data_IF_078673122641
#
_entry.id   IF_078673122641
#
_cell.length_a   1.000
_cell.length_b   1.000
_cell.length_c   1.000
_cell.angle_alpha   90.00
_cell.angle_beta   90.00
_cell.angle_gamma   90.00
#
_symmetry.space_group_name_H-M   'P 1'
#
loop_
_entity.id
_entity.type
_entity.pdbx_description
1 polymer ?
#
# COMPACT_ATOMS: atom_id res chain seq x y z
N UNK A 1 45.81 15.54 -33.32
CA UNK A 1 44.94 16.50 -32.69
C UNK A 1 43.46 15.88 -32.80
N UNK A 2 43.48 15.15 -31.39
CA UNK A 2 42.24 14.72 -31.20
C UNK A 2 41.00 15.47 -30.39
N UNK A 3 40.16 15.80 -31.39
CA UNK A 3 38.84 16.94 -31.23
C UNK A 3 37.90 16.14 -30.37
N UNK A 4 38.19 16.51 -28.70
CA UNK A 4 37.01 16.60 -27.76
C UNK A 4 35.72 17.28 -28.38
N UNK A 5 35.03 16.43 -28.41
CA UNK A 5 33.38 16.34 -28.79
C UNK A 5 33.17 16.53 -27.55
N UNK A 6 32.47 18.03 -27.12
CA UNK A 6 31.95 18.36 -26.08
C UNK A 6 30.61 17.37 -26.09
N UNK A 7 30.40 16.80 -24.55
CA UNK A 7 29.03 15.88 -24.16
C UNK A 7 27.85 17.15 -24.50
N UNK A 8 26.47 16.69 -24.52
CA UNK A 8 25.62 17.91 -24.28
C UNK A 8 24.71 17.58 -22.88
N UNK A 9 25.60 18.98 -21.75
CA UNK A 9 24.81 18.92 -20.38
C UNK A 9 23.38 19.20 -20.49
N UNK A 10 22.56 18.52 -21.02
CA UNK A 10 21.22 18.56 -20.45
C UNK A 10 21.07 17.29 -19.26
N UNK A 11 21.56 17.61 -18.16
CA UNK A 11 21.04 16.84 -16.82
C UNK A 11 19.42 17.33 -16.41
N UNK A 12 18.63 16.69 -17.00
CA UNK A 12 17.31 16.45 -16.13
C UNK A 12 17.63 16.75 -14.99
N UNK A 13 17.62 18.04 -14.59
CA UNK A 13 16.96 17.81 -12.77
C UNK A 13 15.53 17.22 -13.04
N UNK A 14 15.49 15.81 -12.87
CA UNK A 14 14.31 15.47 -12.28
C UNK A 14 13.67 16.22 -11.22
N UNK A 15 12.21 16.95 -11.53
CA UNK A 15 12.01 16.94 -9.97
C UNK A 15 11.80 15.85 -9.21
N UNK A 16 12.21 16.05 -8.07
CA UNK A 16 11.93 14.99 -6.74
C UNK A 16 10.64 14.07 -6.88
N UNK A 17 10.08 13.08 -6.84
CA UNK A 17 8.96 12.47 -7.00
C UNK A 17 8.36 12.86 -5.64
N UNK A 18 7.05 13.66 -6.00
CA UNK A 18 6.34 13.63 -4.98
C UNK A 18 6.14 12.42 -3.97
N UNK A 19 6.48 12.77 -2.55
CA UNK A 19 6.32 12.19 -1.39
C UNK A 19 4.90 11.62 -1.32
N UNK A 20 4.24 10.50 -0.53
CA UNK A 20 3.23 10.23 0.46
C UNK A 20 2.73 11.56 1.12
N UNK A 21 3.85 11.75 1.96
CA UNK A 21 3.95 12.55 2.52
C UNK A 21 3.18 14.49 2.24
N UNK A 22 4.15 14.81 0.83
CA UNK A 22 3.65 15.87 0.49
C UNK A 22 1.90 15.39 -0.22
N UNK A 23 1.55 14.58 -0.54
CA UNK A 23 -0.11 14.40 -1.42
C UNK A 23 -0.91 14.24 -0.16
N UNK A 24 -0.80 13.10 1.07
CA UNK A 24 -1.49 13.49 2.12
C UNK A 24 -2.00 14.56 2.99
N UNK A 25 -0.66 15.48 3.01
CA UNK A 25 -0.55 17.11 3.64
C UNK A 25 -1.64 18.07 2.47
N UNK A 26 -1.34 17.53 1.48
CA UNK A 26 -1.95 18.56 0.08
C UNK A 26 -3.40 18.10 0.39
N UNK A 27 -3.92 17.02 0.84
CA UNK A 27 -4.80 16.47 0.60
C UNK A 27 -6.01 17.08 1.48
N UNK A 28 -4.77 16.91 2.62
CA UNK A 28 -5.75 17.62 4.67
C UNK A 28 -5.81 19.23 4.05
N UNK A 29 -4.76 19.70 2.97
CA UNK A 29 -5.03 21.09 3.33
C UNK A 29 -5.81 21.43 2.25
N UNK A 30 -6.55 20.95 0.93
CA UNK A 30 -7.50 21.23 0.36
C UNK A 30 -9.17 20.63 0.26
N UNK A 31 -9.03 19.93 1.88
CA UNK A 31 -9.90 19.04 2.32
C UNK A 31 -10.35 18.03 1.34
N UNK A 32 -9.60 17.60 0.89
CA UNK A 32 -9.82 16.65 -0.28
C UNK A 32 -9.53 15.20 0.08
N UNK A 33 -10.74 14.30 0.01
CA UNK A 33 -10.32 12.17 0.29
C UNK A 33 -9.40 12.22 -0.40
N UNK A 34 -8.71 11.35 -0.20
CA UNK A 34 -7.56 10.37 -0.48
C UNK A 34 -8.15 8.93 -1.02
N UNK A 35 -8.09 8.64 -2.34
CA UNK A 35 -8.43 7.39 -2.29
C UNK A 35 -6.99 6.49 -2.84
N UNK A 36 -6.26 5.93 -1.94
CA UNK A 36 -5.47 4.80 -2.40
C UNK A 36 -5.78 3.42 -2.58
N UNK A 37 -5.44 3.13 -3.89
CA UNK A 37 -5.52 1.96 -4.31
C UNK A 37 -4.63 0.25 -4.08
N UNK A 38 -4.51 -0.63 -4.21
CA UNK A 38 -3.98 -1.84 -3.95
C UNK A 38 -3.42 -2.40 -5.09
N UNK A 39 -1.98 -2.45 -5.29
CA UNK A 39 -1.48 -3.21 -5.94
C UNK A 39 -0.95 -4.33 -5.45
N UNK A 40 -1.40 -5.50 -6.30
CA UNK A 40 -0.99 -6.93 -5.92
C UNK A 40 0.34 -7.74 -6.47
N UNK A 41 0.37 -6.69 -7.57
CA UNK A 41 1.31 -7.23 -8.73
C UNK A 41 1.70 -6.12 -9.84
N UNK A 42 3.12 -5.91 -10.26
CA UNK A 42 3.60 -5.08 -11.00
C UNK A 42 2.45 -4.75 -11.88
N UNK A 43 1.34 -5.70 -12.72
CA UNK A 43 0.58 -5.25 -13.45
C UNK A 43 -0.07 -4.43 -13.13
N UNK A 44 -1.17 -4.72 -12.17
CA UNK A 44 -1.94 -4.03 -11.06
C UNK A 44 -1.72 -2.75 -10.86
N UNK A 45 0.00 -2.34 -10.46
CA UNK A 45 0.23 -1.18 -10.06
C UNK A 45 0.47 -0.37 -11.32
N UNK A 46 1.11 -0.60 -12.73
CA UNK A 46 0.73 -0.16 -14.23
C UNK A 46 -0.42 0.45 -14.26
N UNK A 47 -1.43 -0.46 -13.78
CA UNK A 47 -2.64 0.05 -14.21
C UNK A 47 -3.17 1.45 -13.53
N UNK A 48 -3.04 1.13 -12.17
CA UNK A 48 -3.24 2.52 -11.32
C UNK A 48 -2.36 3.68 -11.88
N UNK A 49 -1.14 3.31 -12.33
CA UNK A 49 -0.45 4.24 -12.56
C UNK A 49 -1.51 4.90 -13.87
N UNK A 50 -1.56 4.07 -14.99
CA UNK A 50 -1.96 4.37 -16.42
C UNK A 50 -3.58 5.38 -15.82
N UNK A 51 -4.18 4.49 -15.08
CA UNK A 51 -5.81 5.56 -14.22
C UNK A 51 -4.86 6.80 -13.63
N UNK A 52 -3.83 7.28 -13.44
CA UNK A 52 -3.68 8.81 -13.13
C UNK A 52 -4.03 8.75 -11.47
N UNK A 53 -3.80 7.76 -10.75
CA UNK A 53 -3.73 7.99 -9.27
C UNK A 53 -2.77 8.65 -9.02
N UNK A 54 -2.63 9.51 -7.68
CA UNK A 54 -1.46 10.14 -6.74
C UNK A 54 -0.37 9.00 -6.58
N UNK A 55 -1.15 7.67 -5.71
CA UNK A 55 -0.05 7.00 -4.89
C UNK A 55 -0.83 5.59 -5.21
N UNK A 56 -0.33 4.58 -4.62
CA UNK A 56 -0.73 2.96 -4.32
C UNK A 56 -0.32 2.59 -3.19
N UNK A 57 -0.90 1.32 -2.72
CA UNK A 57 -1.20 0.74 -1.28
C UNK A 57 0.15 -0.91 -2.20
N UNK A 58 0.38 -1.59 -1.36
CA UNK A 58 0.93 -2.69 -1.38
C UNK A 58 0.79 -3.11 0.00
N UNK A 59 -0.28 -3.95 0.15
CA UNK A 59 -0.27 -5.05 1.22
C UNK A 59 -0.31 -6.18 1.36
N UNK A 60 0.30 -6.58 2.19
CA UNK A 60 0.66 -8.00 2.43
C UNK A 60 -0.55 -9.07 1.91
N UNK A 61 -1.82 -9.03 1.93
CA UNK A 61 -2.24 -10.02 2.02
C UNK A 61 -3.01 -9.97 0.44
N UNK A 62 -2.68 -9.21 -0.22
CA UNK A 62 -2.92 -9.25 -1.79
C UNK A 62 -1.32 -9.55 -2.51
N UNK A 63 -0.60 -9.53 -2.03
CA UNK A 63 0.80 -9.70 -1.99
C UNK A 63 1.52 -10.75 -2.28
N UNK A 64 1.08 -11.58 -1.29
CA UNK A 64 0.97 -13.21 -0.77
C UNK A 64 0.39 -13.68 -1.66
N UNK A 65 -0.80 -13.77 -1.25
CA UNK A 65 -2.24 -14.04 -2.40
C UNK A 65 -1.46 -14.31 -3.51
N UNK A 66 -1.59 -13.15 -4.62
CA UNK A 66 -1.12 -13.08 -6.12
C UNK A 66 0.47 -13.89 -6.15
N UNK A 67 1.27 -13.40 -5.25
CA UNK A 67 2.58 -13.87 -5.56
C UNK A 67 2.72 -15.89 -4.83
N UNK A 68 2.15 -16.25 -4.43
CA UNK A 68 2.77 -17.80 -3.70
C UNK A 68 1.57 -18.24 -3.33
N UNK A 69 0.24 -17.78 -3.31
CA UNK A 69 -0.91 -18.37 -3.77
C UNK A 69 -1.54 -19.10 -2.19
N UNK A 70 -1.31 -18.60 -1.26
CA UNK A 70 -1.63 -18.88 0.07
C UNK A 70 -1.95 -17.51 0.47
N UNK A 71 -3.02 -18.17 1.88
CA UNK A 71 -3.36 -16.83 2.89
C UNK A 71 -2.01 -16.30 3.64
N UNK A 72 -2.97 -14.88 3.95
CA UNK A 72 -2.09 -14.08 4.91
C UNK A 72 -2.35 -14.32 5.96
N UNK A 73 -1.29 -15.06 7.18
CA UNK A 73 -1.41 -15.57 8.38
C UNK A 73 0.15 -15.64 8.64
N UNK A 74 0.85 -15.02 8.27
CA UNK A 74 2.82 -15.06 8.75
C UNK A 74 3.14 -16.33 8.32
N UNK A 75 2.96 -16.67 6.92
CA UNK A 75 3.72 -17.57 6.42
C UNK A 75 5.08 -17.14 5.82
N UNK A 76 4.66 -16.30 5.60
CA UNK A 76 6.15 -15.41 4.85
C UNK A 76 6.69 -14.17 5.76
N UNK A 77 8.28 -14.21 5.36
CA UNK A 77 8.81 -13.32 6.69
C UNK A 77 9.17 -12.28 5.32
N UNK A 78 10.29 -11.11 6.10
CA UNK A 78 10.33 -9.61 5.87
C UNK A 78 11.09 -10.02 4.04
N UNK A 79 11.91 -11.09 3.72
CA UNK A 79 12.61 -11.20 2.98
C UNK A 79 11.49 -11.53 1.52
N UNK A 80 10.17 -12.55 2.01
CA UNK A 80 9.97 -12.83 1.06
C UNK A 80 8.83 -11.56 0.22
N UNK A 81 8.41 -10.45 1.60
CA UNK A 81 7.49 -9.77 1.26
C UNK A 81 8.66 -8.66 0.61
N UNK A 82 9.56 -8.47 1.09
CA UNK A 82 10.50 -7.03 0.33
C UNK A 82 10.78 -7.36 -1.08
N UNK A 83 10.56 -8.69 -1.69
CA UNK A 83 11.13 -9.47 -2.75
C UNK A 83 10.06 -8.94 -3.61
N UNK A 84 8.38 -8.89 -3.08
CA UNK A 84 7.38 -8.89 -3.73
C UNK A 84 6.87 -7.12 -3.95
N UNK A 85 7.28 -6.19 -2.87
CA UNK A 85 7.66 -4.82 -2.81
C UNK A 85 7.98 -4.33 -3.70
N UNK A 86 9.24 -4.97 -3.77
CA UNK A 86 10.88 -4.88 -4.93
C UNK A 86 9.94 -4.51 -6.39
N UNK A 87 9.29 -5.75 -7.00
CA UNK A 87 8.86 -6.35 -8.06
C UNK A 87 7.75 -5.55 -8.49
N UNK A 88 6.81 -4.90 -7.37
CA UNK A 88 6.13 -4.36 -7.48
C UNK A 88 6.04 -2.85 -7.84
N UNK A 89 7.23 -2.28 -7.00
CA UNK A 89 7.46 -1.21 -7.27
C UNK A 89 8.02 -0.78 -8.62
N UNK A 90 9.05 -1.88 -8.88
CA UNK A 90 9.81 -1.51 -10.22
C UNK A 90 8.71 -1.47 -11.70
N UNK A 91 7.62 -1.77 -11.56
CA UNK A 91 7.00 -1.11 -12.56
C UNK A 91 5.60 0.20 -12.70
N UNK A 92 6.08 0.95 -11.58
CA UNK A 92 5.35 2.29 -11.16
C UNK A 92 6.46 2.88 -10.60
N UNK A 93 6.05 4.22 -11.43
CA UNK A 93 7.18 5.84 -10.27
C UNK A 93 6.41 6.55 -9.86
N UNK A 94 5.04 5.75 -8.58
CA UNK A 94 4.07 7.08 -7.95
C UNK A 94 4.93 6.27 -6.73
N UNK A 95 5.00 7.29 -5.74
CA UNK A 95 5.00 7.17 -4.40
C UNK A 95 4.33 5.75 -3.74
N UNK A 96 4.81 5.42 -3.06
CA UNK A 96 4.13 3.89 -2.33
C UNK A 96 4.42 3.71 -1.34
N UNK A 97 2.80 3.62 -0.24
CA UNK A 97 2.46 3.27 0.66
C UNK A 97 2.38 1.77 0.79
N UNK A 98 2.91 1.11 2.04
CA UNK A 98 3.40 -0.38 2.26
C UNK A 98 3.48 -0.97 3.62
N UNK A 99 2.53 -1.72 3.42
CA UNK A 99 2.26 -2.42 5.09
C UNK A 99 3.55 -3.08 5.34
N UNK A 100 4.27 -2.77 5.89
CA UNK A 100 5.15 -3.09 6.88
C UNK A 100 4.80 -4.27 8.06
N UNK A 101 4.03 -5.04 8.20
CA UNK A 101 3.59 -5.66 8.95
C UNK A 101 3.39 -4.98 10.44
N UNK A 102 3.60 -6.13 11.36
CA UNK A 102 4.11 -6.03 13.11
C UNK A 102 6.18 -5.34 12.91
N UNK A 103 6.61 -5.32 11.91
CA UNK A 103 7.96 -4.97 11.52
C UNK A 103 9.00 -5.61 11.51
N UNK A 104 8.14 -7.17 11.67
CA UNK A 104 8.79 -8.72 11.50
C UNK A 104 9.72 -9.27 12.46
N UNK A 105 9.40 -8.60 13.52
CA UNK A 105 10.03 -9.08 14.76
C UNK A 105 10.15 -7.91 15.88
N UNK A 106 10.87 -7.86 16.78
CA UNK A 106 11.51 -6.54 17.50
C UNK A 106 11.52 -5.06 17.09
N UNK A 107 11.72 -4.44 18.11
CA UNK A 107 11.71 -3.09 17.40
C UNK A 107 13.41 -3.11 17.01
N UNK A 108 14.06 -3.96 17.19
CA UNK A 108 15.38 -4.15 16.12
C UNK A 108 14.91 -4.42 14.98
N UNK A 109 14.03 -5.59 14.62
CA UNK A 109 13.55 -5.57 13.54
C UNK A 109 12.64 -4.63 12.64
N UNK A 110 11.88 -3.87 13.45
CA UNK A 110 11.34 -3.04 12.78
C UNK A 110 11.86 -1.97 12.57
N UNK A 111 13.13 -1.33 12.95
CA UNK A 111 14.24 -0.42 12.38
C UNK A 111 14.67 -1.07 11.18
N UNK A 112 15.19 -2.02 11.36
CA UNK A 112 15.63 -2.78 9.94
C UNK A 112 14.67 -2.66 8.72
N UNK A 113 12.88 -3.21 8.84
CA UNK A 113 12.48 -2.92 7.82
C UNK A 113 11.75 -1.88 7.25
N UNK A 114 11.96 -0.95 8.41
CA UNK A 114 11.78 0.73 7.86
C UNK A 114 12.83 1.50 6.77
N UNK A 115 14.07 1.31 7.39
CA UNK A 115 15.20 1.85 6.28
C UNK A 115 15.89 1.04 5.68
N UNK A 116 15.03 -0.61 5.40
CA UNK A 116 15.13 -1.03 4.28
C UNK A 116 14.14 -0.81 3.20
N UNK A 117 13.13 -0.27 3.50
CA UNK A 117 11.65 -0.27 2.49
C UNK A 117 12.54 1.32 2.14
N UNK A 118 12.93 2.07 3.12
CA UNK A 118 13.51 3.23 2.58
C UNK A 118 14.30 3.57 1.90
N UNK A 119 15.28 2.79 1.79
CA UNK A 119 16.47 2.36 0.57
C UNK A 119 16.00 1.86 -0.48
N UNK A 120 14.64 1.40 -0.53
CA UNK A 120 14.10 0.58 -1.63
C UNK A 120 13.26 1.49 -2.34
N UNK A 121 13.23 2.87 -1.75
CA UNK A 121 12.05 4.42 -2.34
C UNK A 121 10.99 4.06 -1.87
N UNK A 122 10.25 3.74 -0.82
CA UNK A 122 9.07 3.14 -0.28
C UNK A 122 8.77 4.49 0.53
N UNK A 123 7.89 5.27 0.63
CA UNK A 123 7.63 6.65 0.65
C UNK A 123 6.18 6.63 2.39
N UNK A 124 5.58 5.82 2.76
CA UNK A 124 5.30 5.52 3.51
C UNK A 124 4.42 4.28 3.86
N UNK A 125 4.95 3.62 5.36
CA UNK A 125 4.82 2.43 5.95
C UNK A 125 3.85 2.35 7.39
N UNK A 126 3.21 1.70 7.05
CA UNK A 126 1.96 0.64 8.18
C UNK A 126 2.83 -0.19 9.30
N UNK A 127 2.95 0.24 10.34
CA UNK A 127 3.29 -0.75 11.50
C UNK A 127 2.27 -1.02 11.87
N UNK A 128 1.93 -2.05 12.53
CA UNK A 128 0.41 -2.99 13.05
C UNK A 128 1.07 -3.48 14.46
N UNK A 129 0.23 -3.08 15.81
CA UNK A 129 0.61 -4.01 16.89
C UNK A 129 0.12 -5.58 16.67
N UNK A 130 0.06 -6.17 16.12
CA UNK A 130 -0.28 -7.74 15.79
C UNK A 130 0.68 -8.48 16.64
N UNK A 131 0.65 -9.19 17.28
CA UNK A 131 1.46 -10.29 17.26
C UNK A 131 1.91 -11.14 16.85
N UNK A 132 2.82 -11.50 16.36
CA UNK A 132 3.05 -12.83 15.34
C UNK A 132 2.86 -13.73 15.62
N UNK A 133 2.85 -14.76 14.71
CA UNK A 133 1.97 -14.84 13.52
C UNK A 133 0.83 -14.43 13.08
N UNK A 134 1.17 -12.91 12.69
CA UNK A 134 -0.19 -12.19 12.17
C UNK A 134 -1.28 -12.43 11.41
N UNK A 135 -2.20 -12.19 11.63
CA UNK A 135 -3.33 -12.14 10.47
C UNK A 135 -3.81 -11.29 10.18
N UNK A 136 -4.68 -11.19 8.54
CA UNK A 136 -5.50 -10.43 7.86
C UNK A 136 -6.50 -9.64 8.85
N UNK A 137 -6.51 -7.87 8.61
CA UNK A 137 -7.29 -7.56 10.04
C UNK A 137 -8.62 -7.96 10.32
N UNK A 138 -9.22 -8.13 9.05
CA UNK A 138 -10.92 -9.06 9.28
C UNK A 138 -10.82 -9.87 9.25
N UNK A 139 -9.44 -10.91 9.78
CA UNK A 139 -9.80 -12.32 10.29
C UNK A 139 -10.19 -12.26 11.61
N UNK A 140 -10.63 -13.31 12.27
CA UNK A 140 -10.33 -13.43 13.73
C UNK A 140 -9.65 -14.51 14.12
N UNK A 141 -9.25 -14.35 15.48
CA UNK A 141 -7.62 -15.22 16.58
C UNK A 141 -7.15 -14.11 16.50
N UNK A 142 -6.85 -13.06 16.09
CA UNK A 142 -5.87 -11.98 16.29
C UNK A 142 -5.56 -12.05 17.50
N UNK A 143 -3.97 -11.33 17.72
CA UNK A 143 -3.69 -10.86 19.15
C UNK A 143 -2.85 -9.63 19.26
N UNK A 144 -2.64 -8.93 19.89
CA UNK A 144 -1.95 -7.86 19.79
C UNK A 144 -0.92 -7.70 21.11
N UNK A 145 0.10 -7.24 20.36
CA UNK A 145 1.22 -7.43 21.72
C UNK A 145 1.09 -5.94 23.30
N UNK A 146 1.80 -6.35 23.50
CA UNK A 146 1.87 -5.20 25.22
C UNK A 146 1.79 -3.78 24.50
N UNK A 147 0.75 -2.93 24.92
CA UNK A 147 0.64 -1.43 24.40
C UNK A 147 2.18 -0.60 24.64
N UNK A 148 3.02 -1.20 25.57
CA UNK A 148 4.03 -0.55 25.63
C UNK A 148 4.94 -1.22 24.33
N UNK A 149 5.11 -2.50 23.91
CA UNK A 149 5.93 -2.86 22.92
C UNK A 149 5.59 -1.89 22.39
N UNK A 150 4.25 -2.01 21.62
CA UNK A 150 3.38 -1.40 19.91
C UNK A 150 4.25 0.18 20.35
N UNK A 151 3.89 0.62 21.33
CA UNK A 151 4.70 1.87 21.38
C UNK A 151 5.78 2.24 20.74
N UNK A 152 6.71 1.56 21.85
CA UNK A 152 7.86 1.21 21.66
C UNK A 152 8.47 0.81 19.80
N UNK A 153 7.86 0.05 18.96
CA UNK A 153 8.04 -0.20 17.89
C UNK A 153 7.59 0.89 16.64
N UNK A 154 6.39 2.11 17.21
CA UNK A 154 6.40 3.04 16.56
C UNK A 154 7.44 3.89 17.01
N UNK A 155 7.87 3.78 18.12
CA UNK A 155 8.68 5.26 18.39
C UNK A 155 10.40 4.88 17.74
N UNK A 156 10.34 3.63 17.70
CA UNK A 156 11.73 3.64 17.04
C UNK A 156 11.39 3.84 15.57
N UNK A 157 10.57 3.22 14.79
CA UNK A 157 10.32 3.93 13.17
C UNK A 157 10.27 4.97 13.04
N UNK A 158 9.72 5.61 13.88
CA UNK A 158 9.97 7.36 13.67
C UNK A 158 11.05 7.88 13.39
N UNK A 159 11.73 7.42 14.87
CA UNK A 159 12.66 8.24 15.38
C UNK A 159 14.43 7.74 14.51
N UNK A 160 14.08 6.20 14.21
CA UNK A 160 15.35 6.02 13.72
C UNK A 160 15.19 5.99 11.67
N UNK A 161 13.91 6.37 11.28
CA UNK A 161 13.59 6.82 9.90
C UNK A 161 14.94 7.82 9.28
N UNK A 162 15.51 7.24 7.92
CA UNK A 162 16.54 7.81 7.57
C UNK A 162 16.05 9.44 7.03
N UNK A 163 14.93 8.98 6.17
CA UNK A 163 14.38 10.27 5.42
C UNK A 163 12.89 10.62 6.47
N UNK A 164 12.98 11.94 6.56
CA UNK A 164 12.09 12.72 7.36
C UNK A 164 10.59 12.71 6.81
N UNK A 165 11.17 12.80 5.39
CA UNK A 165 9.90 12.74 4.61
C UNK A 165 8.77 10.97 4.18
N UNK A 166 9.99 10.29 4.86
CA UNK A 166 9.08 8.72 5.26
C UNK A 166 8.14 9.13 6.05
N UNK A 167 6.84 8.31 5.32
CA UNK A 167 5.53 8.47 6.43
C UNK A 167 5.13 7.48 7.15
N UNK A 168 5.29 7.51 8.49
CA UNK A 168 4.68 6.73 9.25
C UNK A 168 3.15 5.98 9.83
N UNK A 169 2.88 5.42 9.67
CA UNK A 169 1.42 4.77 10.28
C UNK A 169 1.64 3.55 11.05
N UNK A 170 1.11 4.46 11.96
CA UNK A 170 0.38 3.59 13.40
C UNK A 170 -0.88 2.56 13.25
N UNK A 171 -0.78 1.27 12.99
CA UNK A 171 -2.32 0.86 13.35
C UNK A 171 -2.63 0.43 14.43
N UNK A 172 -3.52 -0.03 14.64
CA UNK A 172 -3.88 -0.93 15.54
C UNK A 172 -5.21 -1.76 15.75
N UNK A 173 -5.22 -3.25 15.87
CA UNK A 173 -5.98 -4.36 15.63
C UNK A 173 -6.32 -4.50 17.02
N UNK A 174 -6.48 -3.71 18.09
CA UNK A 174 -7.15 -3.60 19.49
C UNK A 174 -8.42 -3.88 19.81
N UNK A 175 -8.86 -2.92 18.42
CA UNK A 175 -10.61 -3.26 18.12
C UNK A 175 -11.13 -4.13 18.47
N UNK A 176 -10.43 -5.63 17.22
CA UNK A 176 -10.83 -6.93 17.02
C UNK A 176 -10.95 -7.97 18.82
N UNK A 177 -9.45 -7.50 19.35
CA UNK A 177 -9.27 -8.18 20.21
C UNK A 177 -9.63 -7.69 21.65
N UNK A 178 -10.11 -6.38 21.52
CA UNK A 178 -10.55 -5.56 23.12
C UNK A 178 -11.89 -5.10 22.66
N UNK A 179 -11.76 -3.87 22.47
CA UNK A 179 -12.47 -2.98 22.35
C UNK A 179 -12.61 -1.53 21.60
N UNK A 180 -12.69 -0.94 21.27
CA UNK A 180 -12.90 0.85 20.48
C UNK A 180 -12.09 1.23 21.49
N UNK A 181 -12.21 1.60 22.82
CA UNK A 181 -11.88 2.61 23.74
C UNK A 181 -9.90 2.02 23.92
N UNK A 182 -10.28 0.71 23.98
CA UNK A 182 -8.58 0.35 23.65
C UNK A 182 -7.52 0.72 22.65
N UNK A 183 -8.58 0.57 21.35
CA UNK A 183 -7.85 1.00 19.92
C UNK A 183 -7.80 2.20 20.34
N UNK A 184 -8.01 3.53 20.68
CA UNK A 184 -8.73 4.49 20.67
C UNK A 184 -7.42 5.30 21.52
N UNK A 185 -6.94 4.20 22.90
CA UNK A 185 -5.87 4.45 23.93
C UNK A 185 -4.42 4.37 23.34
N UNK A 186 -4.70 2.94 22.58
CA UNK A 186 -3.32 2.64 21.32
C UNK A 186 -2.62 3.46 20.45
N UNK A 187 -3.53 4.40 19.54
CA UNK A 187 -3.76 5.19 18.64
C UNK A 187 -3.13 6.22 19.63
N UNK A 188 -3.76 7.06 20.47
CA UNK A 188 -3.03 8.04 21.14
C UNK A 188 -1.46 7.96 21.01
N UNK A 189 -1.05 6.55 22.12
CA UNK A 189 -0.11 6.20 22.26
C UNK A 189 1.14 6.45 20.94
N UNK A 190 0.29 6.06 20.25
CA UNK A 190 1.63 6.08 18.77
C UNK A 190 1.58 7.26 18.35
N UNK A 191 0.54 8.71 18.22
CA UNK A 191 0.51 9.82 18.02
C UNK A 191 1.50 10.37 18.94
N UNK A 192 2.08 9.72 19.80
CA UNK A 192 2.79 10.21 21.23
C UNK A 192 4.04 9.92 21.12
N UNK A 193 4.11 8.60 20.32
CA UNK A 193 5.81 8.01 19.74
C UNK A 193 6.01 8.73 18.59
N UNK A 194 5.26 9.45 17.63
CA UNK A 194 5.54 9.94 16.52
C UNK A 194 4.97 9.34 15.41
N UNK A 195 4.06 9.14 15.30
CA UNK A 195 3.36 8.51 14.33
C UNK A 195 2.85 9.99 13.63
N UNK A 196 2.62 9.71 11.81
CA UNK A 196 2.45 11.12 11.40
C UNK A 196 0.79 10.81 10.94
N UNK A 197 0.93 9.33 10.89
CA UNK A 197 -1.07 9.27 10.78
C UNK A 197 -1.60 7.70 12.11
N UNK A 198 -2.41 7.15 11.54
CA UNK A 198 -3.29 6.76 12.44
C UNK A 198 -4.20 5.80 11.85
N UNK A 199 -4.57 4.26 11.88
CA UNK A 199 -5.76 3.27 11.55
C UNK A 199 -5.78 2.63 12.33
N UNK A 200 -7.16 2.73 12.95
CA UNK A 200 -7.86 1.69 13.54
C UNK A 200 -8.25 0.69 12.49
N UNK A 201 -8.40 -0.26 12.64
CA UNK A 201 -8.92 -1.63 12.09
C UNK A 201 -9.95 -2.00 12.37
N UNK A 202 -10.69 -2.34 11.23
CA UNK A 202 -11.91 -3.29 11.27
C UNK A 202 -13.44 -2.13 12.65
N UNK A 203 -13.54 -1.28 12.22
CA UNK A 203 -14.37 -0.03 13.23
C UNK A 203 -15.87 -0.82 13.15
N UNK A 204 -16.77 -1.27 13.61
CA UNK A 204 -17.96 -2.04 13.37
C UNK A 204 -19.35 -1.10 13.07
N UNK A 205 -18.94 -0.53 13.50
CA UNK A 205 -20.57 0.46 13.01
C UNK A 205 -20.21 2.38 12.70
N UNK A 206 -21.07 2.96 11.84
CA UNK A 206 -20.94 4.56 11.62
C UNK A 206 -20.81 4.73 12.67
N UNK A 207 -21.40 4.81 14.05
CA UNK A 207 -20.53 5.67 15.25
C UNK A 207 -19.64 5.35 16.01
N UNK A 208 -19.02 3.91 15.52
CA UNK A 208 -17.46 3.63 15.72
C UNK A 208 -16.73 5.32 14.60
N UNK A 209 -16.80 5.18 13.34
CA UNK A 209 -16.37 5.62 12.46
C UNK A 209 -16.34 7.27 13.05
N UNK A 210 -17.74 7.35 12.94
CA UNK A 210 -17.49 9.00 13.52
C UNK A 210 -16.81 9.34 14.76
N UNK A 211 -16.72 8.05 15.56
CA UNK A 211 -15.83 8.94 17.04
C UNK A 211 -14.67 8.79 16.23
N UNK A 212 -13.68 7.89 16.26
CA UNK A 212 -12.81 7.29 14.79
C UNK A 212 -12.10 8.83 14.53
N UNK A 213 -13.07 9.23 13.49
CA UNK A 213 -12.74 10.12 12.51
C UNK A 213 -12.51 11.88 13.11
N UNK A 214 -13.16 11.89 14.42
CA UNK A 214 -12.79 13.08 15.06
C UNK A 214 -11.85 13.69 16.54
N UNK A 215 -11.57 12.15 16.42
CA UNK A 215 -10.82 12.11 17.63
C UNK A 215 -9.33 12.33 17.91
N UNK A 216 -8.94 12.84 16.44
CA UNK A 216 -7.29 13.26 16.47
C UNK A 216 -6.74 14.03 15.50
N UNK A 217 -5.99 15.13 15.90
CA UNK A 217 -5.62 15.69 14.91
C UNK A 217 -4.29 15.28 13.80
N UNK A 218 -4.20 14.12 13.70
CA UNK A 218 -3.19 13.93 12.90
C UNK A 218 -4.10 12.98 11.70
N UNK A 219 -3.40 12.88 10.47
CA UNK A 219 -4.07 12.00 9.79
C UNK A 219 -4.91 10.52 9.60
N UNK A 220 -5.97 10.58 9.33
CA UNK A 220 -7.04 9.31 9.99
C UNK A 220 -7.11 8.09 8.64
N UNK A 221 -6.96 7.03 8.38
CA UNK A 221 -7.02 6.12 7.43
C UNK A 221 -8.01 5.10 7.70
N UNK A 222 -8.51 4.37 6.62
CA UNK A 222 -9.95 3.56 7.25
C UNK A 222 -9.79 2.18 5.25
N UNK A 223 -10.09 1.79 6.08
CA UNK A 223 -10.04 0.25 4.98
C UNK A 223 -11.55 0.03 4.93
N UNK A 224 -12.61 0.63 3.91
CA UNK A 224 -14.02 0.08 3.70
C UNK A 224 -14.13 -1.21 2.64
N UNK A 225 -13.66 -2.54 3.80
CA UNK A 225 -13.18 -3.45 2.89
C UNK A 225 -14.46 -4.17 2.94
N UNK A 226 -15.11 -4.32 1.24
CA UNK A 226 -16.01 -5.22 0.48
C UNK A 226 -15.81 -6.92 1.48
N UNK A 227 -17.28 -6.72 1.88
CA UNK A 227 -17.39 -8.24 2.96
C UNK A 227 -16.55 -8.38 4.25
N UNK A 228 -15.97 -7.40 4.72
CA UNK A 228 -15.34 -6.92 5.90
C UNK A 228 -15.99 -6.37 6.75
N UNK A 229 -15.44 -6.31 8.29
CA UNK A 229 -16.36 -5.92 9.71
C UNK A 229 -16.64 -4.11 8.91
N UNK A 230 -15.92 -3.85 8.32
CA UNK A 230 -16.25 -1.92 8.58
C UNK A 230 -17.32 -1.35 7.68
N UNK A 231 -17.72 -0.58 8.13
CA UNK A 231 -19.26 -0.36 7.51
C UNK A 231 -18.98 0.48 5.76
N UNK A 232 -19.59 0.05 4.92
CA UNK A 232 -18.97 0.32 3.27
C UNK A 232 -19.94 2.13 3.40
N UNK A 233 -19.12 3.09 3.31
CA UNK A 233 -19.66 4.49 3.27
C UNK A 233 -18.84 4.94 1.93
N UNK A 234 -19.61 5.80 0.89
CA UNK A 234 -18.57 6.77 0.27
C UNK A 234 -17.54 7.32 0.94
N UNK A 235 -16.63 8.42 -0.12
CA UNK A 235 -15.39 8.57 -0.09
C UNK A 235 -15.81 9.66 0.99
N UNK A 236 -17.06 10.71 0.50
CA UNK A 236 -17.47 11.42 0.83
C UNK A 236 -17.80 11.29 2.51
N UNK A 237 -18.75 10.40 2.50
CA UNK A 237 -19.14 10.41 4.13
C UNK A 237 -18.22 10.20 4.99
N UNK A 238 -17.28 9.48 4.48
CA UNK A 238 -15.80 9.04 5.14
C UNK A 238 -15.07 10.15 5.56
N UNK A 239 -14.96 11.42 4.70
CA UNK A 239 -14.39 12.55 4.39
C UNK A 239 -15.21 13.56 5.65
N UNK A 240 -16.41 13.43 5.44
CA UNK A 240 -17.59 13.71 6.37
C UNK A 240 -17.14 13.57 8.12
N UNK A 241 -17.09 12.13 8.04
CA UNK A 241 -16.43 11.75 9.56
C UNK A 241 -15.74 12.44 9.71
N UNK A 242 -14.24 12.64 9.39
CA UNK A 242 -12.76 13.10 10.14
C UNK A 242 -12.26 12.24 9.12
N UNK A 243 -12.57 11.29 8.42
CA UNK A 243 -11.37 10.40 7.94
C UNK A 243 -10.62 11.55 6.47
N UNK A 244 -8.97 10.77 6.10
CA UNK A 244 -8.32 11.92 5.08
C UNK A 244 -7.97 10.92 3.86
N UNK A 245 -8.18 9.63 4.23
CA UNK A 245 -7.54 8.24 3.72
C UNK A 245 -8.27 7.32 3.48
N UNK A 246 -8.94 6.74 2.29
CA UNK A 246 -9.46 5.01 2.20
C UNK A 246 -8.09 4.23 1.67
N UNK A 247 -7.74 3.56 2.30
CA UNK A 247 -6.87 2.44 1.64
C UNK A 247 -7.99 1.24 0.85
N UNK A 248 -7.43 1.26 -0.47
CA UNK A 248 -8.34 0.09 -0.73
C UNK A 248 -7.89 -1.32 -1.14
N UNK A 249 -7.53 -2.01 -0.30
CA UNK A 249 -5.85 -2.50 -0.25
C UNK A 249 -6.38 -4.08 -1.46
N UNK A 250 -7.52 -4.43 -1.07
CA UNK A 250 -7.95 -5.92 -1.96
C UNK A 250 -8.71 -5.91 -3.17
N UNK A 251 -9.32 -4.64 -3.55
CA UNK A 251 -10.36 -4.31 -4.23
C UNK A 251 -10.07 -5.20 -5.76
N UNK A 252 -8.89 -4.82 -6.10
CA UNK A 252 -8.41 -5.27 -7.52
C UNK A 252 -7.60 -6.24 -7.85
N UNK A 253 -7.28 -7.20 -6.16
CA UNK A 253 -7.24 -8.79 -7.00
C UNK A 253 -8.21 -9.59 -6.48
N UNK A 254 -9.19 -9.02 -5.78
CA UNK A 254 -10.86 -9.96 -5.81
C UNK A 254 -11.09 -9.67 -6.69
N UNK A 255 -11.23 -8.62 -7.80
CA UNK A 255 -12.06 -8.43 -9.09
C UNK A 255 -11.12 -9.24 -10.46
N UNK A 256 -9.48 -8.93 -9.92
CA UNK A 256 -8.79 -9.84 -10.72
C UNK A 256 -9.15 -11.34 -10.82
N UNK A 257 -9.47 -12.37 -9.42
CA UNK A 257 -9.53 -13.27 -9.13
C UNK A 257 -10.90 -14.02 -9.63
N UNK A 258 -12.12 -13.33 -9.69
CA UNK A 258 -13.44 -13.20 -10.47
C UNK A 258 -13.02 -13.01 -11.67
N UNK A 259 -12.53 -12.16 -12.28
CA UNK A 259 -12.10 -12.25 -13.66
C UNK A 259 -11.62 -13.17 -14.49
N UNK A 260 -10.59 -13.92 -13.77
CA UNK A 260 -9.98 -14.77 -14.06
C UNK A 260 -10.91 -16.00 -13.87
N UNK A 261 -11.56 -16.45 -12.75
CA UNK A 261 -12.20 -17.47 -12.35
C UNK A 261 -13.65 -17.84 -13.97
N UNK A 262 -14.25 -16.72 -13.72
CA UNK A 262 -14.93 -16.39 -15.11
C UNK A 262 -14.46 -16.73 -16.11
N UNK A 263 -13.40 -16.14 -16.79
CA UNK A 263 -12.86 -16.60 -18.14
C UNK A 263 -12.43 -18.09 -18.00
N UNK A 264 -11.98 -18.66 -16.95
CA UNK A 264 -11.35 -19.99 -16.86
C UNK A 264 -12.48 -20.89 -16.58
N UNK A 265 -13.69 -20.88 -16.43
CA UNK A 265 -14.65 -21.59 -16.56
C UNK A 265 -15.82 -21.75 -17.85
N UNK A 266 -15.55 -20.30 -18.34
CA UNK A 266 -16.06 -20.25 -20.09
C UNK A 266 -14.96 -21.19 -20.72
N UNK A 267 -14.00 -20.77 -20.63
CA UNK A 267 -12.75 -21.70 -21.62
C UNK A 267 -12.98 -23.59 -21.25
N UNK A 268 -13.15 -24.17 -19.81
CA UNK A 268 -13.48 -25.18 -19.59
C UNK A 268 -14.43 -25.90 -19.94
N UNK A 269 -15.81 -25.07 -20.58
CA UNK A 269 -17.08 -25.39 -20.40
C UNK A 269 -16.82 -25.51 -22.30
N UNK A 270 -15.91 -24.93 -23.26
CA UNK A 270 -15.53 -25.03 -24.65
C UNK A 270 -16.37 -23.42 -25.66
N UNK A 271 -17.41 -23.12 -24.74
CA UNK A 271 -18.09 -21.74 -24.96
C UNK A 271 -17.80 -20.59 -25.40
N UNK A 272 -16.13 -20.61 -25.01
CA UNK A 272 -15.54 -19.31 -25.64
C UNK A 272 -16.48 -17.39 -25.46
N UNK A 273 -17.44 -17.88 -24.40
CA UNK A 273 -18.17 -16.42 -24.62
C UNK A 273 -18.08 -15.33 -23.98
N UNK A 274 -16.86 -15.61 -23.29
CA UNK A 274 -16.04 -14.42 -22.30
C UNK A 274 -14.59 -13.86 -22.91
N UNK A 275 -13.90 -14.52 -24.27
CA UNK A 275 -12.87 -14.46 -24.75
C UNK A 275 -12.85 -12.92 -25.19
N UNK A 276 -13.81 -11.88 -25.61
CA UNK A 276 -13.35 -10.91 -25.98
C UNK A 276 -13.94 -9.58 -24.84
N UNK A 277 -13.89 -10.33 -23.37
CA UNK A 277 -14.25 -9.50 -22.46
C UNK A 277 -12.95 -8.86 -22.04
N UNK A 278 -11.64 -9.67 -22.44
CA UNK A 278 -10.35 -9.24 -22.22
C UNK A 278 -9.85 -7.46 -22.74
N UNK A 279 -8.85 -7.28 -22.56
CA UNK A 279 -8.07 -6.19 -22.60
C UNK A 279 -7.56 -6.62 -24.22
N UNK A 280 -7.79 -5.65 -25.19
CA UNK A 280 -7.19 -5.64 -26.72
C UNK A 280 -5.65 -5.89 -26.46
N UNK A 281 -5.10 -6.86 -27.08
CA UNK A 281 -3.48 -7.07 -27.05
C UNK A 281 -2.70 -6.18 -27.11
N UNK A 282 -3.18 -4.92 -28.10
CA UNK A 282 -2.05 -3.71 -28.56
C UNK A 282 -2.58 -2.48 -27.10
N UNK A 283 -3.35 -2.75 -26.45
CA UNK A 283 -3.33 -1.95 -25.32
C UNK A 283 -3.23 -2.77 -24.20
N UNK A 284 -2.62 -4.02 -24.17
CA UNK A 284 -1.81 -4.88 -23.63
C UNK A 284 -0.20 -4.56 -23.82
N UNK A 285 -0.12 -4.17 -24.76
CA UNK A 285 1.34 -4.23 -25.21
C UNK A 285 1.96 -2.81 -24.88
N UNK A 286 1.17 -1.59 -24.87
CA UNK A 286 0.83 -0.31 -24.56
C UNK A 286 0.76 -0.39 -23.32
N UNK A 287 0.27 -0.98 -22.43
CA UNK A 287 0.44 -1.22 -20.75
C UNK A 287 1.83 -1.78 -20.16
N UNK A 288 2.63 -2.78 -21.13
CA UNK A 288 3.63 -3.40 -20.70
C UNK A 288 4.88 -2.39 -20.95
N UNK A 289 4.61 -1.24 -21.51
CA UNK A 289 5.56 -0.14 -21.95
C UNK A 289 6.59 -1.33 -23.16
N UNK A 290 5.26 -2.04 -24.07
CA UNK A 290 6.32 -2.76 -25.29
C UNK A 290 7.51 -1.85 -26.60
N UNK A 291 6.92 -0.43 -26.50
CA UNK A 291 7.27 0.52 -27.35
C UNK A 291 8.99 1.01 -27.02
N UNK A 292 8.63 1.49 -25.37
CA UNK A 292 9.60 1.65 -25.07
C UNK A 292 11.19 0.46 -25.76
N UNK A 293 11.12 -0.85 -25.23
CA UNK A 293 11.50 -1.46 -26.01
C UNK A 293 12.25 -2.00 -27.43
N UNK A 294 11.21 -1.85 -27.72
CA UNK A 294 11.68 -1.50 -29.18
C UNK A 294 12.00 -0.26 -29.96
N UNK A 295 11.73 0.52 -29.21
CA UNK A 295 12.78 1.96 -29.67
C UNK A 295 14.31 1.93 -29.09
N UNK A 296 14.39 0.88 -28.27
CA UNK A 296 15.86 0.50 -27.72
C UNK A 296 16.59 -0.07 -28.74
N UNK A 297 16.26 -1.28 -29.25
CA UNK A 297 16.58 -2.31 -30.23
C UNK A 297 16.41 -1.11 -31.48
N UNK A 298 15.47 -0.25 -31.96
CA UNK A 298 16.61 0.66 -33.47
C UNK A 298 16.93 1.67 -33.09
N UNK A 299 17.25 2.02 -32.12
CA UNK A 299 18.86 2.73 -31.56
C UNK A 299 19.88 2.02 -31.55
N UNK A 300 19.84 0.68 -31.04
CA UNK A 300 21.41 0.35 -30.43
C UNK A 300 21.67 -0.89 -31.11
N UNK A 301 20.56 -2.06 -31.75
CA UNK A 301 21.09 -3.19 -32.69
C UNK A 301 21.76 -2.85 -33.86
N UNK A 302 22.46 -4.03 -33.78
CA UNK A 302 23.33 -3.88 -35.46
C UNK A 302 22.31 -3.97 -36.23
N UNK A 303 22.62 -2.67 -37.30
CA UNK A 303 21.50 -2.99 -38.71
C UNK A 303 22.22 -4.63 -39.44
N UNK A 304 21.40 -4.84 -39.83
CA UNK A 304 21.50 -6.21 -40.44
C UNK A 304 22.09 -5.87 -42.18
#
# INVERSE_FOLDING_TARGET
>A
MYGMRALPSTLRVHAMPTSFRQIIDKAVKDKRFLVVPGAHDALSARLIQKIGFETYFIGGFPAVGARYGVPDVGLMGFGEISAAVRDIMAACDLPVFVDGDDGYGDVKNVVHTVQTYERMGVSAILIEDQQWPKRCGHMVGKKVVPIELAEAKIKAACSERINPETWILGRTDARAVYDLDEAMRRAERFIRAGADGIFIEAPRSIAELERIGKAFDVPQICNPLMGGHTPILSMEELGQLGFNCAVLGLDTIMHAAKAIETVLVDMKSGKFAHRNDGMDFEDYKKLVGYDKWESIDERFAPKQ
#
